data_IF_238904123527
#
_entry.id   IF_238904123527
#
_cell.length_a   1.000
_cell.length_b   1.000
_cell.length_c   1.000
_cell.angle_alpha   90.00
_cell.angle_beta   90.00
_cell.angle_gamma   90.00
#
_symmetry.space_group_name_H-M   'P 1'
#
loop_
_entity.id
_entity.type
_entity.pdbx_description
1 polymer ?
#
# COMPACT_ATOMS: atom_id res chain seq x y z
N UNK A 1 -5.26 16.52 67.63
CA UNK A 1 -4.77 17.93 67.78
C UNK A 1 -4.32 18.43 66.14
N UNK A 2 -4.67 19.41 66.13
CA UNK A 2 -4.76 20.83 65.55
C UNK A 2 -4.69 20.69 63.89
N UNK A 3 -5.28 21.29 63.02
CA UNK A 3 -6.52 22.36 63.08
C UNK A 3 -5.01 23.36 62.18
N UNK A 4 -4.95 23.82 60.85
CA UNK A 4 -5.76 25.05 60.45
C UNK A 4 -5.29 24.95 58.68
N UNK A 5 -6.51 25.20 57.91
CA UNK A 5 -7.13 26.33 57.63
C UNK A 5 -6.38 27.18 56.67
N UNK A 6 -6.19 27.59 55.28
CA UNK A 6 -7.07 29.13 55.17
C UNK A 6 -6.82 29.03 53.65
N UNK A 7 -7.27 29.54 52.62
CA UNK A 7 -8.08 30.40 52.25
C UNK A 7 -8.14 30.75 50.83
N UNK A 8 -8.81 30.42 50.08
CA UNK A 8 -9.74 31.70 49.28
C UNK A 8 -9.05 32.20 48.27
N UNK A 9 -9.73 32.10 46.95
CA UNK A 9 -9.95 33.18 45.96
C UNK A 9 -9.26 34.75 46.61
N UNK A 10 -9.53 35.50 45.02
CA UNK A 10 -10.33 35.58 44.25
C UNK A 10 -9.98 35.91 42.91
N UNK A 11 -11.08 35.69 42.25
CA UNK A 11 -11.54 36.43 40.49
C UNK A 11 -10.44 37.67 40.18
N UNK A 12 -10.16 37.57 38.83
CA UNK A 12 -10.40 38.75 38.10
C UNK A 12 -11.33 38.52 37.04
N UNK A 13 -11.92 39.10 37.36
CA UNK A 13 -13.49 39.35 35.89
C UNK A 13 -12.60 41.16 35.15
N UNK A 14 -12.20 40.93 33.55
CA UNK A 14 -11.81 41.92 33.54
C UNK A 14 -12.83 41.97 32.03
N UNK A 15 -13.63 42.77 31.87
CA UNK A 15 -14.46 43.18 30.96
C UNK A 15 -13.89 44.16 30.13
N UNK A 16 -14.00 44.27 28.76
CA UNK A 16 -13.35 45.53 27.96
C UNK A 16 -13.51 44.65 26.39
N UNK A 17 -14.59 44.88 25.83
CA UNK A 17 -14.58 45.26 24.16
C UNK A 17 -13.91 46.33 24.05
N UNK A 18 -13.70 46.77 22.66
CA UNK A 18 -14.99 46.55 21.46
C UNK A 18 -14.33 45.99 20.20
N UNK A 19 -15.29 45.60 19.49
CA UNK A 19 -15.29 44.90 17.79
C UNK A 19 -14.63 46.71 17.27
N UNK A 20 -13.31 46.51 16.52
CA UNK A 20 -13.63 47.38 15.03
C UNK A 20 -13.41 46.18 13.74
N UNK A 21 -13.96 46.85 12.92
CA UNK A 21 -13.86 46.03 11.78
C UNK A 21 -13.00 46.26 10.63
N UNK A 22 -12.66 45.35 9.40
CA UNK A 22 -12.18 45.49 8.40
C UNK A 22 -11.08 45.24 8.51
N UNK A 23 -10.71 44.18 7.21
CA UNK A 23 -9.61 43.49 6.76
C UNK A 23 -9.65 42.79 5.59
N UNK A 24 -9.99 42.28 4.57
CA UNK A 24 -10.44 41.44 3.71
C UNK A 24 -9.03 40.83 3.43
N UNK A 25 -8.66 39.69 3.66
CA UNK A 25 -7.57 38.71 3.53
C UNK A 25 -7.88 37.64 3.42
N UNK A 26 -8.30 36.75 1.72
CA UNK A 26 -7.86 35.67 1.59
C UNK A 26 -6.98 35.19 1.49
N UNK A 27 -6.34 34.44 2.45
CA UNK A 27 -5.73 33.32 2.43
C UNK A 27 -6.25 32.13 1.93
N UNK A 28 -6.19 31.92 0.75
CA UNK A 28 -6.08 30.30 0.56
C UNK A 28 -5.49 29.30 1.35
N UNK A 29 -6.35 28.67 2.49
CA UNK A 29 -5.59 27.73 2.94
C UNK A 29 -5.12 26.67 1.88
N UNK A 30 -4.04 26.63 1.69
CA UNK A 30 -3.54 25.08 1.28
C UNK A 30 -3.50 24.23 1.53
N UNK A 31 -4.53 23.50 1.82
CA UNK A 31 -4.82 22.23 2.07
C UNK A 31 -3.65 21.00 1.50
N UNK A 32 -2.66 20.78 2.20
CA UNK A 32 -1.83 19.51 1.52
C UNK A 32 -2.19 18.24 1.30
N UNK A 33 -2.47 18.28 -0.66
CA UNK A 33 -3.19 17.42 -0.83
C UNK A 33 -2.28 16.28 -0.78
N UNK A 34 -2.13 15.80 0.17
CA UNK A 34 -1.57 14.52 0.45
C UNK A 34 -2.18 13.07 -0.02
N UNK A 35 -2.19 13.60 -1.70
CA UNK A 35 -2.91 12.11 -2.67
C UNK A 35 -1.35 11.95 -2.08
N UNK A 36 -1.43 10.57 -1.36
CA UNK A 36 -0.72 9.07 -1.54
C UNK A 36 -0.71 8.35 -3.31
N UNK A 37 0.50 8.75 -4.01
CA UNK A 37 -0.09 8.43 -5.24
C UNK A 37 -0.01 7.02 -5.70
N UNK A 38 -1.57 6.29 -5.35
CA UNK A 38 -1.37 5.02 -5.33
C UNK A 38 -1.47 4.35 -6.87
N UNK A 39 -0.73 5.25 -8.13
CA UNK A 39 -0.32 5.21 -9.39
C UNK A 39 0.80 5.42 -9.72
N UNK A 40 1.19 4.57 -10.48
CA UNK A 40 2.45 5.29 -11.50
C UNK A 40 2.02 6.00 -12.99
N UNK A 41 2.57 7.36 -12.61
CA UNK A 41 2.33 8.47 -13.63
C UNK A 41 3.64 8.64 -14.22
N UNK A 42 2.86 9.42 -15.38
CA UNK A 42 4.03 9.69 -16.08
C UNK A 42 4.03 10.65 -17.41
N UNK A 43 4.01 12.14 -17.29
CA UNK A 43 3.87 13.01 -17.77
C UNK A 43 4.95 13.48 -19.19
N UNK A 44 3.98 13.22 -20.51
CA UNK A 44 4.85 13.18 -21.40
C UNK A 44 4.80 14.31 -22.41
N UNK A 45 5.54 15.25 -23.50
CA UNK A 45 4.61 16.21 -24.48
C UNK A 45 3.05 15.73 -24.73
N UNK A 46 2.52 14.91 -25.35
CA UNK A 46 1.85 14.38 -25.28
C UNK A 46 0.60 14.20 -24.82
N UNK A 47 0.65 14.07 -23.75
CA UNK A 47 -0.30 13.43 -22.54
C UNK A 47 0.22 12.80 -21.63
N UNK A 48 -0.87 12.63 -20.46
CA UNK A 48 -0.30 11.30 -19.40
C UNK A 48 -0.10 10.23 -19.34
N UNK A 49 0.58 9.29 -19.23
CA UNK A 49 0.24 7.89 -18.86
C UNK A 49 0.29 7.58 -17.60
N UNK A 50 -0.84 7.06 -16.57
CA UNK A 50 -1.00 6.45 -15.49
C UNK A 50 -1.45 5.08 -15.45
N UNK A 51 -0.74 4.24 -14.79
CA UNK A 51 -0.53 2.60 -14.80
C UNK A 51 -1.42 2.75 -12.94
N UNK A 52 -2.58 1.93 -13.33
CA UNK A 52 -3.19 1.30 -12.37
C UNK A 52 -2.68 0.24 -11.51
N UNK A 53 -2.71 0.33 -9.99
CA UNK A 53 -1.99 -1.19 -9.28
C UNK A 53 -2.69 -2.65 -9.78
N UNK A 54 -3.87 -2.64 -9.93
CA UNK A 54 -4.20 -3.84 -11.07
C UNK A 54 -3.53 -4.17 -11.68
N UNK A 55 -3.49 -3.18 -12.95
CA UNK A 55 -2.77 -3.53 -13.76
C UNK A 55 -0.92 -4.41 -13.58
N UNK A 56 -0.84 -3.48 -12.45
CA UNK A 56 1.14 -4.11 -11.99
C UNK A 56 0.69 -5.62 -11.30
N UNK A 57 -0.06 -5.74 -11.01
CA UNK A 57 -0.83 -7.18 -10.01
C UNK A 57 -0.78 -8.09 -11.39
N UNK A 58 -1.84 -7.74 -12.32
CA UNK A 58 -1.51 -8.67 -13.27
C UNK A 58 -0.59 -9.23 -14.52
N UNK A 59 0.69 -8.43 -14.25
CA UNK A 59 1.87 -8.70 -15.09
C UNK A 59 2.93 -9.53 -13.60
N UNK A 60 2.67 -9.13 -12.85
CA UNK A 60 3.08 -9.78 -11.58
C UNK A 60 2.68 -11.04 -11.18
N UNK A 61 1.66 -11.15 -11.31
CA UNK A 61 0.83 -12.72 -11.37
C UNK A 61 1.10 -13.73 -12.47
N UNK A 62 1.09 -12.84 -13.53
CA UNK A 62 1.10 -13.74 -14.57
C UNK A 62 3.01 -14.00 -14.54
N UNK A 63 3.72 -13.45 -14.50
CA UNK A 63 5.02 -13.85 -14.26
C UNK A 63 5.64 -14.75 -13.09
N UNK A 64 4.57 -14.59 -11.91
CA UNK A 64 4.89 -15.70 -11.08
C UNK A 64 3.89 -16.79 -11.29
N UNK A 65 3.11 -17.28 -12.17
CA UNK A 65 2.62 -18.61 -12.44
C UNK A 65 3.14 -19.14 -13.35
N UNK A 66 3.92 -18.35 -14.10
CA UNK A 66 5.23 -18.88 -15.14
C UNK A 66 6.66 -19.40 -15.03
N UNK A 67 6.94 -19.51 -13.28
CA UNK A 67 8.19 -19.56 -12.60
C UNK A 67 8.39 -21.02 -12.62
N UNK A 68 8.70 -22.10 -12.95
CA UNK A 68 9.13 -22.90 -12.08
C UNK A 68 8.84 -23.54 -10.80
N UNK A 69 7.97 -24.47 -10.71
CA UNK A 69 7.94 -24.52 -9.09
C UNK A 69 6.61 -23.96 -8.34
N UNK A 70 5.94 -23.56 -9.07
CA UNK A 70 4.54 -22.05 -8.54
C UNK A 70 3.57 -23.15 -9.03
N UNK A 71 3.16 -24.11 -8.26
CA UNK A 71 1.31 -23.94 -8.63
C UNK A 71 0.42 -23.10 -8.76
N UNK A 72 0.59 -21.63 -7.85
CA UNK A 72 -0.21 -21.02 -8.08
C UNK A 72 -0.03 -19.60 -6.68
N UNK A 73 -1.19 -18.95 -7.15
CA UNK A 73 -1.17 -17.31 -6.21
C UNK A 73 -2.21 -17.70 -5.48
N UNK A 74 -1.93 -17.74 -4.07
CA UNK A 74 -3.29 -17.95 -2.85
C UNK A 74 -3.52 -16.40 -2.43
N UNK A 75 -4.54 -16.42 -1.85
CA UNK A 75 -4.81 -15.23 -1.07
C UNK A 75 -4.00 -14.89 0.62
N UNK A 76 -3.54 -13.70 1.10
CA UNK A 76 -2.80 -13.25 2.08
C UNK A 76 -3.70 -13.84 3.37
N UNK A 77 -5.13 -14.17 2.96
CA UNK A 77 -5.95 -14.34 4.07
C UNK A 77 -7.37 -15.76 3.82
N UNK A 78 -6.40 -16.69 3.25
CA UNK A 78 -7.76 -17.82 3.14
C UNK A 78 -8.42 -18.25 4.43
N UNK A 79 -9.13 -17.21 5.03
CA UNK A 79 -10.15 -17.38 5.97
C UNK A 79 -11.33 -17.41 5.78
N UNK A 80 -11.75 -18.75 5.69
CA UNK A 80 -13.34 -18.50 4.86
C UNK A 80 -14.26 -17.61 5.66
N UNK A 81 -15.10 -16.22 5.75
CA UNK A 81 -15.86 -15.55 5.82
C UNK A 81 -16.40 -14.69 5.48
N UNK A 82 -17.67 -13.74 5.38
CA UNK A 82 -18.07 -12.72 5.12
C UNK A 82 -17.43 -11.75 4.57
N UNK A 83 -16.16 -11.04 5.40
CA UNK A 83 -15.62 -10.03 4.89
C UNK A 83 -14.85 -10.63 3.77
N UNK A 84 -14.41 -11.53 3.37
CA UNK A 84 -13.65 -11.95 1.76
C UNK A 84 -14.45 -11.31 0.44
N UNK A 85 -15.87 -11.28 0.64
CA UNK A 85 -16.87 -10.50 -0.14
C UNK A 85 -17.05 -9.14 -0.71
N UNK A 86 -16.22 -8.71 0.49
CA UNK A 86 -16.25 -6.77 0.45
C UNK A 86 -15.10 -6.31 -0.16
N UNK A 87 -13.71 -7.07 -0.09
CA UNK A 87 -12.55 -6.86 -0.30
C UNK A 87 -11.87 -7.16 -1.81
N UNK A 88 -12.89 -7.62 -2.48
CA UNK A 88 -12.76 -8.28 -3.90
C UNK A 88 -12.03 -7.23 -5.07
N UNK A 89 -11.78 -6.16 -4.46
CA UNK A 89 -11.96 -5.06 -6.04
C UNK A 89 -9.78 -4.83 -5.79
N UNK A 90 -9.29 -4.92 -4.84
CA UNK A 90 -7.47 -4.37 -4.75
C UNK A 90 -6.55 -5.54 -4.86
N UNK A 91 -6.90 -6.35 -4.25
CA UNK A 91 -6.55 -7.50 -3.95
C UNK A 91 -6.33 -8.67 -5.16
N UNK A 92 -5.55 -8.35 -6.44
CA UNK A 92 -5.30 -9.69 -6.78
C UNK A 92 -4.96 -10.62 -7.04
N UNK A 93 -6.20 -11.89 -6.42
CA UNK A 93 -5.73 -13.33 -5.79
C UNK A 93 -3.81 -13.18 -5.75
N UNK A 94 -3.29 -13.20 -4.19
CA UNK A 94 -2.10 -12.78 -3.87
C UNK A 94 -1.22 -12.65 -4.47
N UNK A 95 -1.38 -11.68 -5.06
CA UNK A 95 -0.39 -10.04 -5.09
C UNK A 95 -0.93 -8.87 -4.76
N UNK A 96 0.01 -8.07 -3.99
CA UNK A 96 -0.19 -6.79 -3.26
C UNK A 96 0.72 -5.65 -3.91
N UNK A 97 0.12 -4.66 -4.48
CA UNK A 97 0.97 -3.53 -5.02
C UNK A 97 0.97 -2.22 -3.82
N UNK A 98 2.23 -2.04 -3.53
CA UNK A 98 2.39 -0.86 -2.80
C UNK A 98 3.34 -0.01 -3.44
N UNK A 99 3.01 1.23 -3.27
CA UNK A 99 3.45 2.57 -4.05
C UNK A 99 4.62 3.53 -2.63
N UNK A 100 5.91 3.56 -2.76
CA UNK A 100 6.45 4.47 -2.07
C UNK A 100 7.83 5.21 -2.67
N UNK A 101 7.45 6.39 -2.63
CA UNK A 101 8.14 7.58 -3.19
C UNK A 101 8.37 7.40 -4.54
N UNK A 102 7.31 7.50 -5.65
CA UNK A 102 7.50 6.80 -7.09
C UNK A 102 8.25 5.40 -7.06
N UNK A 103 8.17 4.20 -6.08
CA UNK A 103 8.98 3.13 -6.71
C UNK A 103 7.86 2.28 -6.45
N UNK A 104 7.78 1.15 -6.93
CA UNK A 104 7.09 -0.05 -6.60
C UNK A 104 7.25 -1.26 -5.81
N UNK A 105 6.51 -1.72 -4.83
CA UNK A 105 6.62 -2.79 -3.60
C UNK A 105 5.66 -4.13 -3.90
N UNK A 106 6.16 -4.95 -4.45
CA UNK A 106 5.09 -6.19 -4.62
C UNK A 106 5.65 -7.48 -3.71
N UNK A 107 4.20 -7.54 -3.16
CA UNK A 107 4.41 -8.30 -2.44
C UNK A 107 3.67 -9.96 -2.71
N UNK A 108 4.17 -10.87 -3.33
CA UNK A 108 3.41 -12.29 -3.59
C UNK A 108 2.90 -13.28 -2.59
N UNK A 109 1.54 -13.98 -2.69
CA UNK A 109 1.13 -15.02 -1.87
C UNK A 109 0.99 -16.20 -2.79
N UNK A 110 2.16 -17.27 -2.39
CA UNK A 110 2.62 -18.84 -3.71
C UNK A 110 1.98 -19.66 -3.17
N UNK A 111 1.65 -20.67 -3.81
CA UNK A 111 1.96 -21.67 -3.08
C UNK A 111 2.61 -23.06 -4.30
N UNK A 112 3.40 -23.44 -3.86
CA UNK A 112 4.52 -24.61 -4.48
C UNK A 112 4.66 -25.58 -4.20
N UNK A 113 5.21 -26.39 -5.43
CA UNK A 113 5.18 -27.64 -5.51
C UNK A 113 5.83 -28.48 -4.41
N UNK A 114 5.67 -29.41 -3.87
CA UNK A 114 6.44 -30.18 -3.10
C UNK A 114 7.70 -31.17 -3.91
N UNK A 115 8.83 -31.32 -3.00
CA UNK A 115 9.91 -31.57 -3.65
C UNK A 115 10.31 -30.63 -4.48
N UNK A 116 10.37 -29.48 -4.42
CA UNK A 116 10.84 -28.12 -5.28
C UNK A 116 11.99 -27.67 -4.25
N UNK A 117 13.08 -27.10 -4.85
CA UNK A 117 13.70 -25.98 -3.57
C UNK A 117 13.17 -24.36 -3.43
N UNK A 118 12.63 -24.29 -2.08
CA UNK A 118 11.63 -23.48 -1.71
C UNK A 118 12.30 -22.08 -2.73
N UNK A 119 13.93 -22.09 -1.34
CA UNK A 119 14.37 -20.67 -1.81
C UNK A 119 15.06 -20.40 -3.15
N UNK A 120 15.06 -21.30 -4.45
CA UNK A 120 15.45 -21.64 -5.33
C UNK A 120 14.51 -20.62 -6.55
N UNK A 121 12.92 -21.32 -6.23
CA UNK A 121 11.73 -21.15 -6.60
C UNK A 121 11.37 -19.61 -6.20
N UNK A 122 11.83 -19.18 -4.84
CA UNK A 122 11.00 -17.70 -4.85
C UNK A 122 12.32 -17.04 -5.10
N UNK A 123 13.73 -17.28 -5.00
CA UNK A 123 14.24 -16.12 -6.02
C UNK A 123 14.26 -16.16 -7.97
N UNK A 124 13.75 -17.21 -8.00
CA UNK A 124 13.59 -17.42 -9.74
C UNK A 124 12.20 -16.21 -9.91
N UNK A 125 11.27 -16.48 -8.85
CA UNK A 125 9.84 -15.64 -8.94
C UNK A 125 10.57 -13.86 -8.55
N UNK A 126 11.43 -13.71 -7.53
CA UNK A 126 11.69 -12.30 -7.71
C UNK A 126 12.26 -11.89 -8.76
N UNK A 127 13.21 -12.79 -9.30
CA UNK A 127 13.97 -11.80 -10.56
C UNK A 127 12.51 -11.92 -11.98
N UNK A 128 12.38 -12.46 -11.86
CA UNK A 128 11.30 -12.94 -13.23
C UNK A 128 10.12 -11.78 -12.93
N UNK A 129 9.50 -11.42 -11.84
CA UNK A 129 8.18 -10.39 -11.51
C UNK A 129 9.07 -8.99 -11.43
N UNK A 130 10.00 -9.07 -10.79
CA UNK A 130 10.89 -7.45 -10.85
C UNK A 130 11.41 -7.67 -12.53
N UNK A 131 11.52 -8.27 -13.38
CA UNK A 131 11.66 -7.59 -14.65
C UNK A 131 10.46 -7.66 -15.46
N UNK A 132 9.93 -8.39 -14.90
CA UNK A 132 8.23 -8.66 -16.08
C UNK A 132 8.03 -7.13 -15.69
N UNK A 133 8.05 -6.37 -14.85
CA UNK A 133 7.05 -5.21 -14.04
C UNK A 133 8.13 -3.99 -14.62
N UNK A 134 9.35 -3.92 -14.72
CA UNK A 134 10.30 -2.99 -14.87
C UNK A 134 10.13 -2.94 -16.22
N UNK A 135 10.29 -4.13 -17.21
CA UNK A 135 10.21 -3.77 -18.30
C UNK A 135 8.75 -3.34 -19.05
N UNK A 136 7.60 -3.36 -18.38
CA UNK A 136 6.01 -2.96 -18.78
C UNK A 136 5.98 -1.76 -18.81
N UNK A 137 6.92 -1.44 -17.49
CA UNK A 137 6.38 -0.31 -16.65
C UNK A 137 7.67 1.00 -17.18
N UNK A 138 8.81 0.57 -17.05
CA UNK A 138 9.56 1.92 -17.51
C UNK A 138 10.29 2.27 -16.05
N UNK A 139 9.73 1.91 -14.49
CA UNK A 139 10.13 2.48 -13.32
C UNK A 139 10.75 1.71 -12.61
N UNK A 140 11.57 1.89 -11.51
CA UNK A 140 12.07 0.62 -10.88
C UNK A 140 11.12 0.03 -9.67
N UNK A 141 11.31 -1.54 -9.42
CA UNK A 141 10.31 -1.97 -8.52
C UNK A 141 11.56 -2.32 -7.61
N UNK A 142 11.72 -2.05 -6.48
CA UNK A 142 12.17 -1.57 -5.01
C UNK A 142 12.80 -2.80 -4.69
N UNK A 143 11.61 -3.61 -4.34
CA UNK A 143 11.35 -5.11 -3.44
C UNK A 143 10.43 -5.53 -4.12
N UNK A 144 10.64 -7.07 -4.21
CA UNK A 144 9.72 -8.08 -4.52
C UNK A 144 9.66 -8.71 -3.49
N UNK A 145 8.84 -9.19 -2.35
CA UNK A 145 8.52 -10.70 -1.44
C UNK A 145 7.89 -11.41 -2.09
N UNK A 146 8.43 -12.79 -1.65
CA UNK A 146 7.99 -13.93 -1.81
C UNK A 146 7.40 -14.63 -0.51
N UNK A 147 6.29 -14.69 -0.28
CA UNK A 147 5.15 -15.54 0.93
C UNK A 147 4.97 -16.89 0.70
N UNK A 148 5.28 -17.65 0.99
CA UNK A 148 5.15 -18.82 0.52
C UNK A 148 4.19 -19.64 1.55
N UNK A 149 2.70 -19.68 1.19
CA UNK A 149 1.72 -19.90 1.99
C UNK A 149 1.30 -21.24 2.32
N UNK A 150 1.70 -22.11 1.21
CA UNK A 150 1.23 -23.64 0.94
C UNK A 150 2.12 -24.35 -0.02
N UNK A 151 2.21 -26.01 0.33
CA UNK A 151 3.10 -26.89 -0.36
C UNK A 151 1.72 -27.54 -0.94
N UNK A 152 1.74 -27.55 -2.18
CA UNK A 152 0.96 -28.96 -2.76
C UNK A 152 1.90 -29.95 -3.37
N UNK A 153 1.36 -31.58 -2.81
CA UNK A 153 1.81 -32.81 -3.17
C UNK A 153 1.05 -33.03 -4.65
N UNK A 154 1.85 -32.43 -5.86
CA UNK A 154 0.81 -33.55 -6.93
C UNK A 154 0.78 -34.94 -7.03
N UNK A 155 -0.17 -35.77 -6.96
CA UNK A 155 -0.18 -36.93 -6.87
C UNK A 155 -0.35 -37.56 -8.26
#
# INVERSE_FOLDING_TARGET
MTTSRHRKDPQNFNLGQPITSDGNGSEASQEPSNASSSSVSEETSFGKIEVSPKTISHIASRATQQSYGVVGLTSRHARPGWAELLRREEEYKGVVVKFSGGRVIIDLYVVIEYGTRISEVARNIMSSVKFAVESALGVPVVQVNVNVQNIRVSE
#
